data_IF_002929847651
#
_entry.id   IF_002929847651
#
_cell.length_a   1.000
_cell.length_b   1.000
_cell.length_c   1.000
_cell.angle_alpha   90.00
_cell.angle_beta   90.00
_cell.angle_gamma   90.00
#
_symmetry.space_group_name_H-M   'P 1'
#
loop_
_entity.id
_entity.type
_entity.pdbx_description
1 polymer ?
#
# COMPACT_ATOMS: atom_id res chain seq x y z
N UNK A 1 12.28 -10.15 -25.32
CA UNK A 1 11.12 -9.64 -25.57
C UNK A 1 10.88 -8.52 -23.92
N UNK A 2 11.91 -7.35 -24.30
CA UNK A 2 11.67 -6.38 -23.15
C UNK A 2 10.46 -6.09 -22.65
N UNK A 3 10.15 -5.54 -21.38
CA UNK A 3 9.39 -5.66 -20.50
C UNK A 3 8.83 -6.78 -19.99
N UNK A 4 9.67 -7.68 -19.02
CA UNK A 4 8.81 -8.29 -18.68
C UNK A 4 8.33 -8.71 -16.95
N UNK A 5 7.02 -8.41 -16.70
CA UNK A 5 6.68 -8.24 -15.69
C UNK A 5 7.25 -8.68 -14.38
N UNK A 6 7.96 -10.21 -14.43
CA UNK A 6 8.66 -11.40 -13.72
C UNK A 6 9.90 -10.26 -12.91
N UNK A 7 9.91 -8.94 -13.49
CA UNK A 7 11.41 -8.44 -12.85
C UNK A 7 10.95 -7.21 -12.01
N UNK A 8 9.79 -6.84 -11.75
CA UNK A 8 9.11 -5.82 -11.02
C UNK A 8 8.95 -6.37 -9.47
N UNK A 9 8.78 -7.78 -9.72
CA UNK A 9 8.13 -9.16 -8.13
C UNK A 9 9.64 -9.21 -7.74
N UNK A 10 10.32 -8.67 -7.08
CA UNK A 10 11.58 -8.76 -6.45
C UNK A 10 11.35 -8.83 -5.06
N UNK A 11 12.60 -9.22 -4.06
CA UNK A 11 12.23 -9.16 -2.72
C UNK A 11 12.91 -7.41 -2.49
N UNK A 12 12.42 -7.25 -0.95
CA UNK A 12 12.09 -5.48 -0.48
C UNK A 12 13.65 -5.24 -0.80
N UNK A 13 14.86 -5.93 -0.65
CA UNK A 13 16.27 -5.32 -0.66
C UNK A 13 16.89 -5.00 -2.17
N UNK A 14 15.86 -5.61 -3.20
CA UNK A 14 16.08 -5.28 -4.48
C UNK A 14 15.31 -4.16 -5.31
N UNK A 15 14.35 -3.63 -4.09
CA UNK A 15 13.30 -2.82 -4.44
C UNK A 15 13.55 -1.58 -5.51
N UNK A 16 14.79 -1.18 -4.94
CA UNK A 16 16.08 -0.17 -5.78
C UNK A 16 16.72 -0.56 -7.58
N UNK A 17 16.14 -1.49 -7.79
CA UNK A 17 17.05 -2.04 -8.88
C UNK A 17 16.61 -1.71 -10.65
N UNK A 18 17.47 -1.19 -11.07
CA UNK A 18 16.80 -0.42 -12.56
C UNK A 18 15.25 -1.02 -13.43
N UNK A 19 15.32 -2.23 -12.70
CA UNK A 19 14.47 -3.41 -13.92
C UNK A 19 13.24 -2.34 -13.43
N UNK A 20 12.34 -2.11 -14.62
CA UNK A 20 10.59 -1.69 -14.78
C UNK A 20 10.03 -2.43 -15.61
N UNK A 21 8.69 -1.99 -15.83
CA UNK A 21 7.65 -2.31 -16.33
C UNK A 21 6.51 -1.31 -17.06
N UNK A 22 6.54 -0.93 -18.14
CA UNK A 22 5.55 0.44 -18.63
C UNK A 22 4.81 -0.27 -19.43
N UNK A 23 3.26 0.26 -19.59
CA UNK A 23 2.70 -0.07 -20.49
C UNK A 23 2.94 0.49 -21.71
N UNK A 24 2.23 -0.55 -22.85
CA UNK A 24 2.72 -0.18 -23.94
C UNK A 24 2.02 0.78 -24.83
N UNK A 25 1.22 1.07 -24.72
CA UNK A 25 -0.54 1.67 -25.38
C UNK A 25 -0.74 2.82 -24.84
N UNK A 26 -1.12 2.66 -23.25
CA UNK A 26 -1.69 3.82 -22.63
C UNK A 26 -1.76 3.63 -21.24
N UNK A 27 -2.68 4.18 -20.22
CA UNK A 27 -2.24 4.59 -19.01
C UNK A 27 -2.47 3.37 -17.92
N UNK A 28 -3.24 2.65 -19.02
CA UNK A 28 -4.04 1.40 -18.49
C UNK A 28 -3.12 0.07 -18.50
N UNK A 29 -2.68 -0.35 -16.70
CA UNK A 29 -1.98 -1.75 -16.67
C UNK A 29 -2.57 -2.63 -15.81
N UNK A 30 -2.57 -4.09 -16.44
CA UNK A 30 -2.96 -4.95 -15.71
C UNK A 30 -1.90 -6.43 -15.36
N UNK A 31 -1.81 -6.56 -13.95
CA UNK A 31 -0.93 -7.24 -13.64
C UNK A 31 -1.55 -8.45 -13.01
N UNK A 32 -1.22 -9.59 -13.76
CA UNK A 32 -1.53 -10.86 -13.16
C UNK A 32 -0.79 -11.98 -12.82
N UNK A 33 -0.78 -12.02 -11.17
CA UNK A 33 0.23 -12.92 -10.34
C UNK A 33 -0.39 -14.61 -9.91
N UNK A 34 -0.46 -15.65 -10.40
CA UNK A 34 -0.67 -16.64 -9.93
C UNK A 34 0.56 -16.84 -8.67
N UNK A 35 -0.19 -17.84 -7.57
CA UNK A 35 0.53 -18.35 -6.52
C UNK A 35 0.22 -19.76 -6.76
N UNK A 36 1.97 -20.27 -6.11
CA UNK A 36 1.81 -21.66 -6.41
C UNK A 36 1.01 -22.55 -5.21
N UNK A 37 0.84 -21.75 -3.88
CA UNK A 37 -0.26 -22.52 -3.02
C UNK A 37 -0.85 -21.07 -2.91
N UNK A 38 -2.17 -21.16 -1.68
CA UNK A 38 -3.24 -20.21 -1.88
C UNK A 38 -2.40 -19.41 -0.58
N UNK A 39 -2.23 -18.37 -0.77
CA UNK A 39 -1.73 -16.95 0.06
C UNK A 39 -2.65 -16.33 1.24
N UNK A 40 -1.95 -15.96 2.20
CA UNK A 40 -2.74 -14.70 3.10
C UNK A 40 -1.84 -13.28 2.24
N UNK A 41 -2.65 -12.59 1.96
CA UNK A 41 -2.37 -11.37 1.43
C UNK A 41 -2.73 -9.86 2.49
N UNK A 42 -1.52 -9.10 3.11
CA UNK A 42 -2.10 -8.37 4.15
C UNK A 42 -1.93 -6.50 3.72
N UNK A 43 -0.62 -6.80 2.60
CA UNK A 43 -0.23 -5.11 2.16
C UNK A 43 0.30 -5.46 0.55
N UNK A 44 0.23 -4.00 0.47
CA UNK A 44 1.01 -3.79 -0.65
C UNK A 44 1.84 -2.62 -0.38
N UNK A 45 2.71 -2.98 -1.91
CA UNK A 45 4.17 -2.15 -1.66
C UNK A 45 4.27 -1.72 -3.21
N UNK A 46 4.30 -0.68 -3.69
CA UNK A 46 4.59 -0.17 -5.24
C UNK A 46 5.37 1.18 -4.97
N UNK A 47 6.42 1.13 -6.21
CA UNK A 47 7.19 1.59 -6.63
C UNK A 47 7.24 2.21 -8.10
N UNK A 48 6.55 3.23 -8.75
CA UNK A 48 5.82 3.61 -9.70
C UNK A 48 7.44 3.87 -10.13
N UNK A 49 7.05 4.70 -11.65
CA UNK A 49 8.09 5.61 -12.61
C UNK A 49 7.89 7.38 -11.82
N UNK A 50 8.82 8.09 -12.86
CA UNK A 50 8.77 9.39 -12.58
C UNK A 50 7.82 10.17 -13.57
N UNK A 51 7.79 11.22 -13.78
CA UNK A 51 7.43 12.23 -14.45
C UNK A 51 6.19 12.04 -14.75
N UNK A 52 5.03 11.91 -13.37
CA UNK A 52 3.75 11.17 -13.55
C UNK A 52 3.12 10.08 -14.00
N UNK A 53 4.41 9.47 -14.65
CA UNK A 53 3.83 7.89 -15.32
C UNK A 53 3.40 6.61 -14.03
N UNK A 54 3.75 7.13 -12.34
CA UNK A 54 3.32 6.66 -11.55
C UNK A 54 1.99 6.53 -11.50
N UNK A 55 1.43 5.18 -10.56
CA UNK A 55 0.16 5.11 -11.23
C UNK A 55 -0.81 5.37 -9.39
N UNK A 56 -1.53 6.17 -10.03
CA UNK A 56 -2.51 6.69 -8.98
C UNK A 56 -3.42 6.16 -8.54
N UNK A 57 -4.20 4.97 -8.99
CA UNK A 57 -5.47 4.28 -8.75
C UNK A 57 -4.99 2.66 -9.02
N UNK A 58 -5.55 2.09 -8.01
CA UNK A 58 -5.42 0.62 -8.65
C UNK A 58 -6.52 -0.22 -7.84
N UNK A 59 -7.28 -0.90 -8.87
CA UNK A 59 -8.26 -1.89 -7.87
C UNK A 59 -7.67 -3.35 -8.12
N UNK A 60 -8.65 -4.26 -7.02
CA UNK A 60 -7.59 -5.29 -6.78
C UNK A 60 -8.62 -6.21 -6.93
N UNK A 61 -7.98 -7.45 -7.32
CA UNK A 61 -9.06 -9.17 -8.21
C UNK A 61 -8.79 -10.07 -6.84
N UNK A 62 -9.53 -11.30 -6.98
CA UNK A 62 -8.67 -12.23 -6.39
C UNK A 62 -9.41 -13.48 -7.15
N UNK A 63 -8.32 -14.32 -7.18
CA UNK A 63 -9.09 -15.93 -7.88
C UNK A 63 -9.62 -15.74 -8.80
N UNK A 64 -9.34 -14.98 -9.76
CA UNK A 64 -10.12 -14.68 -11.29
C UNK A 64 -9.05 -14.24 -11.98
N UNK A 65 -9.04 -15.25 -12.91
CA UNK A 65 -8.28 -15.67 -14.30
C UNK A 65 -8.63 -14.79 -15.55
N UNK A 66 -10.19 -14.49 -15.16
CA UNK A 66 -11.16 -14.23 -16.90
C UNK A 66 -11.11 -12.47 -16.31
N UNK A 67 -10.05 -11.68 -15.91
CA UNK A 67 -10.19 -10.66 -15.93
C UNK A 67 -9.18 -10.31 -16.99
N UNK A 68 -9.81 -9.07 -17.83
CA UNK A 68 -9.11 -8.64 -19.51
C UNK A 68 -10.01 -7.00 -19.25
N UNK A 69 -9.27 -6.01 -19.83
CA UNK A 69 -9.48 -4.45 -19.87
C UNK A 69 -11.29 -4.40 -20.58
N UNK A 70 -11.56 -5.54 -21.12
CA UNK A 70 -12.83 -5.00 -21.69
C UNK A 70 -13.94 -5.50 -20.65
N UNK A 71 -13.78 -6.31 -19.46
CA UNK A 71 -14.50 -7.03 -18.36
C UNK A 71 -14.59 -6.78 -16.92
N UNK A 72 -13.63 -6.01 -16.63
CA UNK A 72 -13.10 -5.58 -15.86
C UNK A 72 -14.18 -4.98 -14.90
N UNK A 73 -14.40 -3.95 -15.72
CA UNK A 73 -15.51 -2.66 -14.84
C UNK A 73 -17.14 -3.79 -14.63
N UNK A 74 -17.49 -4.66 -14.88
CA UNK A 74 -18.27 -5.42 -14.64
C UNK A 74 -17.83 -6.54 -12.90
N UNK A 75 -16.81 -6.49 -13.08
CA UNK A 75 -16.34 -7.28 -11.97
C UNK A 75 -16.75 -6.01 -10.38
N UNK A 76 -16.84 -7.14 -9.09
CA UNK A 76 -16.89 -6.55 -8.01
C UNK A 76 -15.90 -6.27 -7.39
N UNK A 77 -14.95 -5.27 -7.83
CA UNK A 77 -13.42 -4.87 -7.20
C UNK A 77 -13.65 -5.48 -5.94
N UNK A 78 -12.29 -5.96 -5.03
CA UNK A 78 -12.43 -6.29 -3.63
C UNK A 78 -11.89 -5.10 -2.70
N UNK A 79 -11.28 -4.09 -3.19
CA UNK A 79 -10.50 -3.03 -2.64
C UNK A 79 -9.87 -2.12 -3.85
N UNK A 80 -10.15 -0.88 -4.02
CA UNK A 80 -9.54 0.26 -4.58
C UNK A 80 -8.87 0.41 -3.76
N UNK A 81 -7.31 1.34 -4.22
CA UNK A 81 -6.30 1.97 -3.46
C UNK A 81 -6.01 3.28 -4.10
N UNK A 82 -5.91 4.43 -3.60
CA UNK A 82 -5.33 5.45 -4.07
C UNK A 82 -3.74 5.15 -3.66
N UNK A 83 -2.53 5.44 -4.85
CA UNK A 83 -1.41 5.20 -4.61
C UNK A 83 -0.39 7.00 -4.58
N UNK A 84 0.08 6.74 -3.77
CA UNK A 84 1.09 8.14 -3.55
C UNK A 84 2.06 7.84 -4.29
N UNK A 85 2.64 9.10 -4.77
CA UNK A 85 4.08 8.57 -5.47
C UNK A 85 5.03 8.58 -4.28
N UNK A 86 5.72 7.13 -4.10
CA UNK A 86 6.61 7.26 -3.68
C UNK A 86 7.81 6.39 -4.16
N UNK A 87 8.79 6.83 -4.69
CA UNK A 87 10.09 6.17 -4.65
C UNK A 87 11.19 5.16 -4.31
N UNK A 88 11.32 5.33 -2.66
CA UNK A 88 11.92 4.82 -1.75
C UNK A 88 11.07 3.09 -1.53
N UNK A 89 9.78 2.89 -2.08
CA UNK A 89 8.68 1.74 -1.02
C UNK A 89 8.60 1.97 -0.04
N UNK A 90 8.56 2.73 0.68
CA UNK A 90 8.24 2.82 2.37
C UNK A 90 7.05 3.01 2.40
N UNK A 91 5.89 3.27 1.62
CA UNK A 91 4.57 3.05 1.77
C UNK A 91 4.13 1.68 2.01
N UNK A 92 3.27 1.61 2.78
CA UNK A 92 2.68 -0.17 3.02
C UNK A 92 1.15 0.45 2.95
N UNK A 93 0.78 -0.06 1.90
CA UNK A 93 -0.57 0.21 1.55
C UNK A 93 -1.54 -1.11 2.22
N UNK A 94 -2.35 -0.65 3.34
CA UNK A 94 -2.94 -2.35 3.89
C UNK A 94 -4.16 -2.48 3.08
N UNK A 95 -4.51 -3.64 3.21
CA UNK A 95 -5.39 -4.66 2.57
C UNK A 95 -6.47 -5.40 3.13
N UNK A 96 -7.50 -5.33 2.82
CA UNK A 96 -8.82 -6.06 3.43
C UNK A 96 -8.24 -7.71 3.32
N UNK A 97 -7.62 -8.02 4.19
CA UNK A 97 -7.66 -9.49 4.93
C UNK A 97 -8.67 -10.34 5.11
N UNK A 98 -9.58 -10.05 5.36
CA UNK A 98 -10.82 -10.82 5.60
C UNK A 98 -11.08 -11.29 3.64
N UNK A 99 -10.94 -10.41 2.90
CA UNK A 99 -11.42 -11.10 1.54
C UNK A 99 -9.78 -11.39 0.98
N UNK A 100 -8.76 -11.43 1.34
CA UNK A 100 -7.66 -11.45 0.76
C UNK A 100 -6.78 -12.89 1.60
N UNK A 101 -7.45 -13.38 2.35
CA UNK A 101 -7.24 -14.30 2.92
C UNK A 101 -6.59 -15.82 1.99
N UNK A 102 -7.15 -16.58 0.97
CA UNK A 102 -6.73 -17.36 0.27
C UNK A 102 -6.92 -17.16 -1.03
N UNK A 103 -6.10 -16.41 -1.60
CA UNK A 103 -5.56 -16.05 -2.53
C UNK A 103 -4.82 -17.06 -3.48
N UNK A 104 -5.27 -17.83 -4.46
CA UNK A 104 -4.03 -18.27 -5.15
C UNK A 104 -3.99 -17.44 -6.91
N UNK A 105 -4.72 -16.65 -6.57
CA UNK A 105 -4.46 -15.69 -8.48
C UNK A 105 -4.77 -14.17 -7.42
N UNK A 106 -3.37 -13.59 -7.73
CA UNK A 106 -4.25 -12.04 -7.74
C UNK A 106 -3.83 -10.84 -9.38
N UNK A 107 -5.33 -10.21 -9.23
CA UNK A 107 -5.14 -9.51 -10.42
C UNK A 107 -5.09 -8.24 -10.16
N UNK A 108 -4.29 -7.18 -10.35
CA UNK A 108 -4.05 -5.52 -10.31
C UNK A 108 -4.22 -5.30 -11.01
N UNK A 109 -5.08 -4.18 -11.02
CA UNK A 109 -5.65 -2.91 -12.35
C UNK A 109 -4.99 -1.69 -11.95
N UNK A 110 -4.46 -1.17 -12.74
CA UNK A 110 -3.77 0.46 -12.93
C UNK A 110 -4.76 1.06 -13.93
N UNK A 111 -5.87 2.04 -13.38
CA UNK A 111 -6.41 2.57 -14.60
C UNK A 111 -6.10 4.29 -14.73
N UNK A 112 -5.58 4.55 -13.39
CA UNK A 112 -5.38 6.49 -13.56
C UNK A 112 -4.15 6.22 -12.87
N UNK A 113 -3.22 7.53 -13.60
CA UNK A 113 -1.36 8.02 -13.56
C UNK A 113 -1.74 8.86 -12.93
N UNK A 114 -0.80 9.81 -12.85
CA UNK A 114 -0.25 11.13 -12.36
C UNK A 114 -0.49 12.10 -13.54
N UNK A 115 -0.90 11.60 -14.68
CA UNK A 115 -0.88 12.34 -15.50
C UNK A 115 -0.35 12.18 -17.29
N UNK A 116 0.53 11.65 -17.07
CA UNK A 116 1.16 10.31 -17.97
C UNK A 116 0.67 9.79 -19.31
N UNK A 117 0.94 9.70 -20.67
CA UNK A 117 0.34 8.74 -21.47
C UNK A 117 1.05 7.18 -21.19
N UNK A 118 1.71 6.90 -20.53
CA UNK A 118 2.01 5.74 -20.23
C UNK A 118 2.26 5.31 -18.65
N UNK A 119 1.98 4.12 -18.26
CA UNK A 119 2.21 3.94 -16.59
C UNK A 119 3.46 2.84 -16.73
N UNK A 120 4.19 3.33 -15.40
CA UNK A 120 5.34 3.25 -15.36
C UNK A 120 5.61 2.26 -13.74
N UNK A 121 6.31 0.84 -13.61
CA UNK A 121 6.39 0.07 -12.17
C UNK A 121 7.39 -0.30 -12.58
N UNK A 122 8.28 -0.01 -11.23
CA UNK A 122 9.71 -0.36 -10.77
C UNK A 122 9.90 -1.15 -9.79
N UNK A 123 8.74 -1.07 -8.92
CA UNK A 123 8.79 -2.66 -8.02
C UNK A 123 7.54 -3.06 -7.48
N UNK A 124 7.23 -4.04 -7.26
CA UNK A 124 5.93 -4.35 -6.46
C UNK A 124 6.26 -5.70 -5.31
N UNK A 125 5.82 -4.97 -4.20
CA UNK A 125 6.24 -6.04 -3.12
C UNK A 125 5.03 -6.36 -2.47
N UNK A 126 4.74 -7.56 -2.34
CA UNK A 126 3.58 -8.21 -1.99
C UNK A 126 3.53 -9.71 -0.60
N UNK A 127 3.88 -8.58 0.83
CA UNK A 127 4.09 -9.46 1.14
C UNK A 127 2.84 -10.33 1.67
N UNK A 128 3.40 -12.27 1.54
CA UNK A 128 2.52 -13.16 1.88
C UNK A 128 2.80 -13.67 2.74
N UNK A 129 1.60 -14.36 3.49
CA UNK A 129 1.70 -15.00 4.64
C UNK A 129 1.51 -16.51 4.04
N UNK A 130 2.50 -17.52 4.17
CA UNK A 130 1.82 -19.05 3.40
C UNK A 130 1.86 -19.75 4.78
N UNK A 131 1.05 -20.26 5.26
CA UNK A 131 0.74 -21.10 6.40
C UNK A 131 2.03 -22.30 5.98
N UNK A 132 2.84 -22.10 7.13
CA UNK A 132 4.20 -23.19 7.36
C UNK A 132 5.58 -22.39 6.60
N UNK A 133 5.69 -21.45 5.58
CA UNK A 133 6.82 -21.32 5.04
C UNK A 133 6.46 -19.83 6.00
N UNK A 134 7.97 -19.24 6.93
CA UNK A 134 8.16 -18.33 7.44
C UNK A 134 8.23 -17.50 5.82
N UNK A 135 8.13 -16.57 5.61
CA UNK A 135 8.35 -15.40 4.76
C UNK A 135 9.19 -14.74 5.65
N UNK A 136 10.44 -14.67 5.21
CA UNK A 136 10.96 -13.46 6.25
C UNK A 136 10.79 -12.26 6.24
N UNK A 137 9.39 -11.65 6.16
CA UNK A 137 9.01 -10.46 5.87
C UNK A 137 9.27 -9.99 7.64
N UNK A 138 10.71 -9.24 8.02
CA UNK A 138 10.53 -8.52 8.82
C UNK A 138 9.85 -7.52 9.01
N UNK A 139 8.63 -7.18 9.42
CA UNK A 139 8.14 -5.68 9.67
C UNK A 139 8.79 -4.66 10.38
N UNK A 140 9.55 -3.62 9.52
CA UNK A 140 10.33 -2.73 9.89
C UNK A 140 8.91 -2.01 10.85
N UNK A 141 8.66 -1.68 11.83
CA UNK A 141 7.90 -0.57 12.00
C UNK A 141 8.61 0.35 11.64
N UNK A 142 8.22 1.21 11.12
CA UNK A 142 8.33 2.57 10.64
C UNK A 142 7.40 3.56 11.90
N UNK A 143 8.88 3.90 12.67
CA UNK A 143 8.59 4.44 14.06
C UNK A 143 8.08 5.83 13.35
N UNK A 144 7.08 6.06 13.33
CA UNK A 144 5.99 6.88 13.34
C UNK A 144 6.59 7.92 14.94
N UNK A 145 7.36 8.52 14.84
CA UNK A 145 7.28 9.42 15.90
C UNK A 145 6.72 11.01 15.83
N UNK A 146 5.33 10.67 15.57
CA UNK A 146 4.00 11.61 16.34
C UNK A 146 5.11 12.49 17.50
N UNK A 147 5.66 13.29 17.39
CA UNK A 147 5.73 14.11 18.22
C UNK A 147 4.67 15.21 19.00
N UNK A 148 3.48 14.23 19.37
CA UNK A 148 2.51 14.75 20.45
C UNK A 148 3.19 14.27 21.50
N UNK A 149 4.31 15.06 22.22
CA UNK A 149 4.72 15.75 23.26
C UNK A 149 3.71 16.54 23.67
N UNK A 150 2.68 16.89 24.27
CA UNK A 150 1.85 17.77 24.51
C UNK A 150 3.28 18.58 25.70
N UNK A 151 3.61 19.26 25.31
CA UNK A 151 4.61 20.30 26.15
C UNK A 151 3.34 21.12 26.99
N UNK A 152 3.43 20.57 28.52
CA UNK A 152 2.70 21.22 30.12
C UNK A 152 3.42 22.71 30.07
N UNK A 153 4.23 23.08 29.24
CA UNK A 153 4.99 24.19 29.56
C UNK A 153 4.74 25.36 28.74
N UNK A 154 3.49 25.65 27.79
CA UNK A 154 2.92 26.72 27.44
C UNK A 154 1.21 27.32 27.35
N UNK A 155 0.36 26.77 28.56
CA UNK A 155 -0.33 27.23 28.97
C UNK A 155 -0.25 28.29 29.82
N UNK A 156 0.29 29.75 29.52
CA UNK A 156 0.32 30.80 30.86
C UNK A 156 -1.41 31.28 30.79
N UNK A 157 -1.99 30.84 31.53
CA UNK A 157 -3.25 31.49 31.63
C UNK A 157 -2.96 32.92 33.17
N UNK A 158 -3.06 33.92 32.27
CA UNK A 158 -2.58 35.03 33.15
C UNK A 158 -4.05 35.63 34.18
N UNK A 159 -4.33 36.00 35.38
CA UNK A 159 -5.09 36.39 36.04
C UNK A 159 -6.12 35.17 36.62
N UNK A 160 -6.15 34.55 38.15
CA UNK A 160 -6.94 34.77 38.93
C UNK A 160 -6.26 35.31 40.82
N UNK A 161 -5.89 35.98 41.02
CA UNK A 161 -6.08 36.03 42.33
C UNK A 161 -7.22 35.30 43.19
N UNK A 162 -7.02 35.02 44.58
CA UNK A 162 -7.98 34.64 45.54
C UNK A 162 -8.44 33.70 46.13
N UNK A 163 -8.16 32.72 46.72
CA UNK A 163 -8.97 32.71 48.37
C UNK A 163 -10.22 31.81 47.88
N UNK A 164 -11.03 30.50 48.12
CA UNK A 164 -11.01 30.19 49.80
C UNK A 164 -11.35 28.79 49.92
N UNK A 165 -10.85 28.36 51.53
CA UNK A 165 -10.53 27.56 52.33
C UNK A 165 -12.15 26.48 52.58
N UNK A 166 -12.23 25.40 52.27
CA UNK A 166 -13.74 24.89 52.90
C UNK A 166 -12.93 23.32 53.79
N UNK A 167 -13.19 22.80 54.47
CA UNK A 167 -13.20 21.53 55.33
C UNK A 167 -14.68 21.26 55.37
N UNK A 168 -14.59 20.09 55.18
CA UNK A 168 -15.78 18.97 55.27
C UNK A 168 -15.43 17.83 56.11
N UNK A 169 -15.86 17.44 57.48
CA UNK A 169 -15.89 16.42 58.39
C UNK A 169 -17.32 16.45 58.55
N UNK A 170 -17.80 14.85 57.96
CA UNK A 170 -19.24 14.34 58.66
C UNK A 170 -19.20 13.75 59.49
N UNK A 171 -20.55 13.99 60.38
CA UNK A 171 -21.18 13.22 61.26
C UNK A 171 -20.92 12.14 61.77
#
# INVERSE_FOLDING_TARGET
IHGSCRKILKAYDDRLSSANCESDVDNELIINIPFTNPCKIVSLFLIGGEKGTYPKKMKIFSNREDIDFENINDFKCIQEVELSEDFHGSIEYPLKVTSLFNVSYLTLYFYENYGAETTKISYIGIPTWLKGVGTNYTRRAVETVYEASPNLADHKIEGAANMTKFSFDAF
#
